data_IF_495641144745
#
_entry.id   IF_495641144745
#
_cell.length_a   1.000
_cell.length_b   1.000
_cell.length_c   1.000
_cell.angle_alpha   90.00
_cell.angle_beta   90.00
_cell.angle_gamma   90.00
#
_symmetry.space_group_name_H-M   'P 1'
#
loop_
_entity.id
_entity.type
_entity.pdbx_description
1 polymer ?
#
# COMPACT_ATOMS: atom_id res chain seq x y z
N UNK A 1 -2.36 -18.23 5.39
CA UNK A 1 -2.06 -18.18 3.87
C UNK A 1 -2.99 -20.14 3.57
N UNK A 2 -3.21 -19.52 2.50
CA UNK A 2 -3.65 -21.17 1.38
C UNK A 2 -3.11 -20.74 -0.45
N UNK A 3 -3.50 -21.97 -0.69
CA UNK A 3 -3.33 -22.15 -2.14
C UNK A 3 -4.57 -22.55 -3.06
N UNK A 4 -4.58 -22.23 -4.42
CA UNK A 4 -5.87 -22.23 -5.15
C UNK A 4 -6.20 -23.69 -5.33
N UNK A 5 -7.33 -24.29 -5.60
CA UNK A 5 -7.82 -25.57 -5.73
C UNK A 5 -7.13 -26.40 -6.62
N UNK A 6 -6.81 -25.36 -7.48
CA UNK A 6 -5.95 -26.24 -9.19
C UNK A 6 -4.88 -26.69 -8.68
N UNK A 7 -4.24 -26.22 -7.81
CA UNK A 7 -2.06 -26.40 -7.26
C UNK A 7 -3.05 -27.21 -5.95
N UNK A 8 -4.23 -27.70 -5.32
CA UNK A 8 -4.38 -28.56 -4.14
C UNK A 8 -4.36 -27.70 -3.12
N UNK A 9 -4.57 -26.70 -2.85
CA UNK A 9 -5.08 -25.06 -1.65
C UNK A 9 -6.86 -24.78 -1.49
N UNK A 10 -7.16 -24.78 -0.44
CA UNK A 10 -8.50 -25.14 0.06
C UNK A 10 -9.36 -23.61 -0.20
N UNK A 11 -8.85 -22.53 -0.68
CA UNK A 11 -9.30 -21.62 -0.85
C UNK A 11 -9.18 -20.63 -0.04
N UNK A 12 -9.15 -21.12 1.37
CA UNK A 12 -9.86 -20.67 2.54
C UNK A 12 -8.50 -19.17 3.13
N UNK A 13 -7.98 -19.16 2.53
CA UNK A 13 -7.00 -17.72 2.74
C UNK A 13 -6.28 -17.22 1.50
N UNK A 14 -5.89 -15.55 1.72
CA UNK A 14 -4.52 -15.04 0.74
C UNK A 14 -3.59 -15.87 0.25
N UNK A 15 -3.33 -15.68 -0.66
CA UNK A 15 -2.03 -16.57 -1.58
C UNK A 15 -1.03 -15.51 -0.82
N UNK A 16 0.17 -16.60 -0.79
CA UNK A 16 1.34 -15.69 -0.13
C UNK A 16 2.12 -13.90 -1.41
N UNK A 17 1.47 -14.10 -2.39
CA UNK A 17 1.59 -12.86 -3.16
C UNK A 17 0.81 -12.07 -2.80
N UNK A 18 -0.21 -12.26 -2.87
CA UNK A 18 -1.31 -11.29 -2.07
C UNK A 18 -1.21 -11.06 -0.77
N UNK A 19 -0.11 -11.39 0.33
CA UNK A 19 -0.04 -11.42 1.54
C UNK A 19 1.30 -10.49 1.45
N UNK A 20 1.60 -10.36 0.67
CA UNK A 20 3.11 -9.53 -0.01
C UNK A 20 2.78 -8.05 0.19
N UNK A 21 1.69 -7.81 -0.75
CA UNK A 21 1.25 -6.82 -0.69
C UNK A 21 0.35 -6.58 0.12
N UNK A 22 -0.34 -7.42 0.80
CA UNK A 22 -1.03 -6.76 2.28
C UNK A 22 0.18 -6.19 3.05
N UNK A 23 1.04 -7.13 3.18
CA UNK A 23 1.81 -6.63 4.14
C UNK A 23 2.87 -5.13 3.69
N UNK A 24 2.68 -4.58 2.78
CA UNK A 24 2.99 -3.22 2.53
C UNK A 24 1.83 -2.27 2.22
N UNK A 25 0.95 -2.66 2.85
CA UNK A 25 -0.49 -1.67 3.10
C UNK A 25 -0.08 -1.54 4.50
N UNK A 26 -0.27 -2.65 5.07
CA UNK A 26 -0.05 -2.55 6.77
C UNK A 26 1.17 -1.61 6.63
N UNK A 27 2.44 -2.13 6.47
CA UNK A 27 3.70 -1.38 6.52
C UNK A 27 3.77 0.20 6.98
N UNK A 28 3.29 0.65 5.49
CA UNK A 28 2.89 1.63 4.76
C UNK A 28 2.14 2.56 6.05
N UNK A 29 0.24 1.92 5.88
CA UNK A 29 -0.57 2.56 6.22
C UNK A 29 -0.28 2.75 7.71
N UNK A 30 0.76 1.88 8.67
CA UNK A 30 0.90 1.85 9.88
C UNK A 30 2.46 3.38 9.92
N UNK A 31 3.02 3.40 9.12
CA UNK A 31 3.70 4.75 8.89
C UNK A 31 2.42 5.91 8.08
N UNK A 32 2.05 6.14 7.78
CA UNK A 32 1.36 7.42 7.40
C UNK A 32 0.47 8.03 8.55
N UNK A 33 -0.33 6.76 9.00
CA UNK A 33 -1.25 6.93 10.16
C UNK A 33 -0.12 7.52 11.46
N UNK A 34 0.54 7.06 11.85
CA UNK A 34 1.53 7.71 12.70
C UNK A 34 1.99 9.08 12.53
N UNK A 35 2.17 9.65 11.35
CA UNK A 35 2.76 10.62 10.74
C UNK A 35 1.82 12.02 10.76
N UNK A 36 0.69 11.38 10.05
CA UNK A 36 -0.45 12.24 10.21
C UNK A 36 -1.01 12.83 11.65
N UNK A 37 -1.03 11.66 12.49
CA UNK A 37 -1.15 11.88 14.00
C UNK A 37 -0.28 12.83 14.47
N UNK A 38 0.99 12.72 14.20
CA UNK A 38 2.15 13.48 14.81
C UNK A 38 1.89 15.34 14.15
N UNK A 39 1.62 15.19 12.99
CA UNK A 39 1.15 16.60 12.37
C UNK A 39 -0.48 17.00 12.60
N UNK A 40 -0.84 16.11 13.43
CA UNK A 40 -2.28 16.93 13.72
C UNK A 40 -3.35 17.02 12.84
N UNK A 41 -3.42 15.64 11.40
CA UNK A 41 -4.29 15.67 10.68
C UNK A 41 -5.44 14.91 11.28
N UNK A 42 -6.60 15.09 11.11
CA UNK A 42 -7.45 14.41 11.54
C UNK A 42 -8.32 13.78 9.94
N UNK A 43 -9.12 12.66 10.03
CA UNK A 43 -9.05 12.23 9.27
C UNK A 43 -10.35 10.64 9.60
N UNK A 44 -11.91 10.52 8.83
CA UNK A 44 -12.37 9.94 8.81
C UNK A 44 -12.26 8.44 8.55
N UNK A 45 -11.72 8.55 7.54
CA UNK A 45 -11.13 7.37 7.23
C UNK A 45 -10.11 7.44 6.24
N UNK A 46 -9.48 5.93 6.53
CA UNK A 46 -7.87 5.45 5.30
C UNK A 46 -7.89 4.39 4.88
N UNK A 47 -7.71 4.57 3.41
CA UNK A 47 -7.72 2.86 3.01
C UNK A 47 -5.98 3.16 1.64
N UNK A 48 -5.76 2.25 2.06
CA UNK A 48 -5.03 2.25 0.82
C UNK A 48 -5.32 0.79 -0.58
N UNK A 49 -4.96 1.40 -1.65
CA UNK A 49 -5.77 0.21 -2.46
C UNK A 49 -4.44 -0.03 -3.64
N UNK A 50 -3.69 -0.99 -3.24
CA UNK A 50 -2.66 -1.78 -4.09
C UNK A 50 -2.69 -2.87 -4.79
N UNK A 51 -2.56 -2.21 -6.26
CA UNK A 51 -2.15 -3.34 -7.32
C UNK A 51 -0.83 -3.97 -7.86
N UNK A 52 -0.93 -4.88 -7.86
CA UNK A 52 0.46 -5.55 -8.42
C UNK A 52 0.51 -6.00 -9.88
N UNK A 53 1.32 -6.27 -11.00
CA UNK A 53 1.17 -6.99 -12.05
C UNK A 53 2.66 -7.77 -11.59
N UNK A 54 1.68 -8.82 -12.27
CA UNK A 54 3.30 -9.90 -12.32
C UNK A 54 4.12 -10.50 -13.84
N UNK A 55 5.06 -10.48 -13.81
CA UNK A 55 6.05 -11.24 -14.85
C UNK A 55 5.18 -12.45 -15.25
N UNK A 56 4.89 -12.38 -16.90
CA UNK A 56 4.14 -13.88 -17.32
C UNK A 56 5.06 -14.98 -17.40
N UNK A 57 6.46 -15.19 -17.09
CA UNK A 57 7.26 -16.23 -17.30
C UNK A 57 8.24 -16.35 -15.92
N UNK A 58 8.27 -17.45 -15.53
CA UNK A 58 9.08 -17.87 -14.16
C UNK A 58 10.51 -17.27 -14.38
N UNK A 59 10.71 -16.45 -13.08
CA UNK A 59 10.23 -16.59 -11.75
C UNK A 59 9.09 -15.18 -12.02
N UNK A 60 7.42 -15.87 -11.85
CA UNK A 60 6.27 -14.62 -12.00
C UNK A 60 6.27 -13.26 -10.54
N UNK A 61 7.48 -13.08 -10.23
CA UNK A 61 7.89 -12.01 -9.68
C UNK A 61 6.50 -10.56 -9.69
N UNK A 62 6.62 -9.92 -8.79
CA UNK A 62 5.95 -8.28 -9.43
C UNK A 62 6.91 -7.74 -10.43
N UNK A 63 6.04 -6.65 -11.30
CA UNK A 63 6.91 -6.04 -12.05
C UNK A 63 6.73 -4.45 -11.75
N UNK A 64 5.39 -4.96 -11.30
CA UNK A 64 5.12 -2.98 -11.61
C UNK A 64 4.30 -3.45 -9.85
N UNK A 65 4.28 -1.75 -9.04
CA UNK A 65 3.10 -2.07 -7.94
C UNK A 65 2.73 -0.62 -7.98
N UNK A 66 1.17 -0.32 -8.15
CA UNK A 66 0.59 1.17 -7.87
C UNK A 66 -0.11 0.88 -6.67
N UNK A 67 0.46 1.85 -5.71
CA UNK A 67 -0.45 2.47 -4.31
C UNK A 67 -1.20 3.05 -4.79
N UNK A 68 -2.65 3.36 -4.25
CA UNK A 68 -2.88 4.92 -3.82
C UNK A 68 -3.45 4.81 -2.57
N UNK A 69 -3.00 5.50 -1.60
CA UNK A 69 -3.69 6.65 -0.24
C UNK A 69 -4.98 7.19 -0.55
N UNK A 70 -6.02 6.81 -0.11
CA UNK A 70 -7.20 6.94 0.08
C UNK A 70 -7.46 7.76 1.21
N UNK A 71 -8.39 9.01 1.56
CA UNK A 71 -8.33 9.58 2.78
C UNK A 71 -9.77 9.96 2.22
N UNK A 72 -10.61 9.94 3.70
CA UNK A 72 -11.79 10.55 3.56
C UNK A 72 -11.83 11.53 5.11
N UNK A 73 -13.07 12.55 4.82
CA UNK A 73 -13.20 12.96 6.49
C UNK A 73 -13.10 14.31 5.95
N UNK A 74 -13.52 15.43 6.52
CA UNK A 74 -13.72 17.15 6.66
C UNK A 74 -12.29 17.66 6.30
N UNK A 75 -12.61 18.90 5.41
CA UNK A 75 -10.93 19.62 5.16
C UNK A 75 -9.71 19.32 4.86
N UNK A 76 -9.66 18.11 4.31
CA UNK A 76 -8.66 16.93 3.88
C UNK A 76 -7.82 18.04 2.72
N UNK A 77 -8.37 18.56 2.11
CA UNK A 77 -8.25 19.08 0.58
C UNK A 77 -7.48 20.27 1.30
N UNK A 78 -7.83 20.87 1.96
CA UNK A 78 -6.83 22.07 3.02
C UNK A 78 -5.79 21.73 3.37
N UNK A 79 -5.30 20.28 3.39
CA UNK A 79 -4.54 19.99 4.32
C UNK A 79 -3.79 18.59 3.02
N UNK A 80 -4.06 18.85 1.64
CA UNK A 80 -3.23 17.90 0.84
C UNK A 80 -2.00 17.74 1.28
N UNK A 81 -1.16 18.75 1.43
CA UNK A 81 0.00 18.49 1.22
C UNK A 81 0.68 17.66 2.63
N UNK A 82 -0.11 17.42 3.63
CA UNK A 82 0.30 17.14 5.05
C UNK A 82 0.16 15.50 4.36
N UNK A 83 -0.80 15.32 3.71
CA UNK A 83 -1.59 13.50 3.48
C UNK A 83 0.01 13.42 2.57
N UNK A 84 0.02 14.47 1.61
CA UNK A 84 1.25 13.72 0.44
C UNK A 84 2.75 14.01 1.03
N UNK A 85 2.70 14.42 1.67
CA UNK A 85 4.44 14.22 2.88
C UNK A 85 4.26 13.46 3.45
N UNK A 86 2.98 12.91 4.05
CA UNK A 86 3.19 11.23 5.09
C UNK A 86 3.16 10.20 4.49
N UNK A 87 2.73 10.20 2.82
CA UNK A 87 2.60 9.23 1.77
C UNK A 87 4.15 9.07 1.18
N UNK A 88 4.64 9.78 0.86
CA UNK A 88 6.38 10.15 0.74
C UNK A 88 7.11 9.84 1.86
N UNK A 89 6.90 10.17 3.09
CA UNK A 89 7.95 9.90 4.00
C UNK A 89 8.13 8.54 3.80
N UNK A 90 6.87 7.90 3.80
CA UNK A 90 5.84 5.92 4.16
C UNK A 90 7.05 5.59 3.30
N UNK A 91 6.43 5.79 1.77
CA UNK A 91 6.92 4.96 0.76
C UNK A 91 8.49 5.16 0.20
N UNK A 92 9.38 6.44 0.26
CA UNK A 92 10.50 6.82 0.32
C UNK A 92 11.74 6.14 1.68
N UNK A 93 11.05 6.69 2.64
CA UNK A 93 11.91 6.72 4.04
C UNK A 93 11.61 5.37 4.53
N UNK A 94 10.44 5.35 5.20
CA UNK A 94 10.20 4.68 6.48
C UNK A 94 9.72 3.30 6.38
N UNK A 95 8.99 2.54 5.46
CA UNK A 95 7.66 1.56 5.25
C UNK A 95 9.12 0.30 4.52
N UNK A 96 9.91 -0.55 5.56
CA UNK A 96 10.88 -1.70 4.82
C UNK A 96 10.43 -2.31 4.12
N UNK A 97 8.85 -2.65 4.12
CA UNK A 97 7.82 -3.00 2.71
C UNK A 97 8.34 -2.88 1.55
N UNK A 98 8.01 -1.52 1.67
CA UNK A 98 7.76 -0.71 -0.03
C UNK A 98 9.55 -0.49 -0.09
N UNK A 99 10.77 -0.19 0.67
CA UNK A 99 12.17 -0.28 0.62
C UNK A 99 12.37 -1.82 0.25
N UNK A 100 11.90 -2.84 0.43
CA UNK A 100 12.60 -3.90 -0.47
C UNK A 100 12.18 -4.58 -1.58
N UNK A 101 10.60 -4.07 -1.78
CA UNK A 101 10.18 -4.21 -3.20
C UNK A 101 9.97 -3.40 -3.71
N UNK A 102 10.56 -2.02 -3.85
CA UNK A 102 11.24 -1.29 -5.11
C UNK A 102 12.62 -1.68 -5.21
N UNK A 103 13.55 -2.66 -4.87
CA UNK A 103 14.08 -2.64 -5.49
C UNK A 103 14.17 -3.80 -6.62
N UNK A 104 12.98 -4.71 -6.92
CA UNK A 104 12.21 -5.64 -7.48
C UNK A 104 11.32 -5.49 -8.33
N UNK A 105 10.52 -4.46 -8.24
CA UNK A 105 9.46 -3.86 -8.89
C UNK A 105 9.42 -2.43 -9.21
N UNK A 106 8.90 -1.74 -10.65
CA UNK A 106 8.68 -0.54 -10.29
C UNK A 106 7.67 0.10 -9.14
N UNK A 107 7.71 0.72 -8.29
CA UNK A 107 6.70 1.10 -7.63
C UNK A 107 6.11 2.22 -7.74
N UNK A 108 5.19 3.15 -8.00
CA UNK A 108 3.93 4.18 -7.72
C UNK A 108 3.36 4.64 -6.91
N UNK A 109 3.02 5.53 -6.56
CA UNK A 109 1.65 6.19 -5.69
C UNK A 109 1.22 7.69 -5.97
N UNK A 110 -0.09 7.56 -5.74
CA UNK A 110 -0.50 8.73 -5.13
C UNK A 110 -1.58 9.01 -4.23
N UNK A 111 -2.01 9.98 -3.95
CA UNK A 111 -2.76 10.40 -3.00
C UNK A 111 -4.40 10.78 -3.47
N UNK A 112 -5.43 9.82 -3.38
CA UNK A 112 -6.40 10.57 -3.35
C UNK A 112 -7.61 10.93 -2.15
N UNK A 113 -8.38 12.17 -2.13
CA UNK A 113 -9.17 12.27 -1.10
C UNK A 113 -10.89 12.40 -2.00
N UNK A 114 -11.38 11.07 -1.38
CA UNK A 114 -13.20 10.84 -1.41
C UNK A 114 -14.06 11.61 -0.59
N UNK A 115 -15.12 11.98 -0.83
CA UNK A 115 -16.01 12.76 -0.17
C UNK A 115 -16.60 11.74 0.91
#
# INVERSE_FOLDING_TARGET
MDAAPDVGGGDSAARPMEMLLAALGGCSGIDVAIILNKMRVDYEGFEMRIHGRRAEEHPKIYTSIDVEYVFRGKDLAAQRDKLEKAARLSFEKYCSVAGMLNKAAEMTYRVTIEE
#
